data_IF_981964603929
#
_entry.id   IF_981964603929
#
_cell.length_a   1.000
_cell.length_b   1.000
_cell.length_c   1.000
_cell.angle_alpha   90.00
_cell.angle_beta   90.00
_cell.angle_gamma   90.00
#
_symmetry.space_group_name_H-M   'P 1'
#
loop_
_entity.id
_entity.type
_entity.pdbx_description
1 polymer ?
#
# COMPACT_ATOMS: atom_id res chain seq x y z
N UNK A 1 -5.80 -11.95 18.44
CA UNK A 1 -6.34 -12.83 18.74
C UNK A 1 -5.34 -14.25 18.79
N UNK A 2 -4.92 -15.40 19.74
CA UNK A 2 -4.24 -16.44 19.43
C UNK A 2 -5.11 -17.36 19.62
N UNK A 3 -5.05 -19.17 19.02
CA UNK A 3 -5.73 -20.14 18.83
C UNK A 3 -6.32 -20.49 20.30
N UNK A 4 -5.51 -20.70 21.22
CA UNK A 4 -5.87 -21.31 22.58
C UNK A 4 -6.12 -19.62 23.31
N UNK A 5 -6.41 -20.29 25.07
CA UNK A 5 -6.70 -19.30 25.09
C UNK A 5 -5.85 -18.54 26.07
N UNK A 6 -5.03 -17.82 26.55
CA UNK A 6 -4.31 -17.25 27.57
C UNK A 6 -4.38 -15.93 28.14
N UNK A 7 -4.13 -15.71 29.63
CA UNK A 7 -4.21 -14.67 30.58
C UNK A 7 -3.55 -13.61 29.88
N UNK A 8 -2.35 -13.86 29.43
CA UNK A 8 -1.30 -12.44 28.86
C UNK A 8 -0.42 -12.37 30.28
N UNK A 9 0.67 -11.43 30.42
CA UNK A 9 1.13 -10.70 31.31
C UNK A 9 0.76 -10.79 32.65
N UNK A 10 1.28 -10.93 33.86
CA UNK A 10 0.47 -10.57 35.08
C UNK A 10 0.45 -9.31 35.12
N UNK A 11 -0.39 -8.25 36.37
CA UNK A 11 -1.33 -7.23 36.28
C UNK A 11 -0.28 -6.48 37.03
N UNK A 12 0.37 -5.05 37.34
CA UNK A 12 -0.29 -4.35 36.06
C UNK A 12 0.63 -4.16 34.79
N UNK A 13 -0.16 -3.95 33.89
CA UNK A 13 0.29 -4.28 32.40
C UNK A 13 0.20 -3.35 31.48
N UNK A 14 -0.33 -2.44 31.79
CA UNK A 14 -0.96 -1.11 30.90
C UNK A 14 -0.61 0.38 31.81
N UNK A 15 0.03 1.21 31.79
CA UNK A 15 0.21 2.54 31.72
C UNK A 15 0.13 3.41 31.47
N UNK A 16 -0.72 4.86 31.46
CA UNK A 16 -1.12 5.77 30.78
C UNK A 16 0.05 6.86 30.23
N UNK A 17 0.70 7.59 30.06
CA UNK A 17 1.83 8.46 30.29
C UNK A 17 0.85 9.81 29.66
N UNK A 18 0.23 10.24 30.81
CA UNK A 18 -0.96 11.26 30.23
C UNK A 18 0.03 12.67 29.84
N UNK A 19 1.14 13.10 30.36
CA UNK A 19 1.88 13.96 30.08
C UNK A 19 2.48 14.01 28.83
N UNK A 20 2.43 12.39 28.02
CA UNK A 20 3.00 12.60 26.87
C UNK A 20 1.98 11.96 25.88
N UNK A 21 0.58 12.00 26.15
CA UNK A 21 -0.20 11.37 25.24
C UNK A 21 0.34 10.03 24.54
N UNK A 22 0.88 9.54 25.68
CA UNK A 22 1.43 7.68 25.26
C UNK A 22 0.82 6.86 25.89
N UNK A 23 1.40 5.81 25.84
CA UNK A 23 0.81 4.01 26.15
C UNK A 23 2.03 3.24 26.47
N UNK A 24 2.15 2.49 27.51
CA UNK A 24 2.98 1.82 27.83
C UNK A 24 2.23 0.11 28.06
N UNK A 25 2.59 -0.39 27.36
CA UNK A 25 1.53 -2.02 28.12
C UNK A 25 2.83 -2.87 27.56
N UNK A 26 2.44 -4.33 28.57
CA UNK A 26 2.92 -5.26 28.60
C UNK A 26 1.65 -6.55 28.29
N UNK A 27 0.99 -6.39 27.48
CA UNK A 27 -0.08 -7.30 27.67
C UNK A 27 0.26 -9.13 27.50
N UNK A 28 1.15 -9.35 26.25
CA UNK A 28 0.45 -10.59 26.20
C UNK A 28 -0.18 -11.02 25.34
N UNK A 29 -0.69 -10.97 24.91
CA UNK A 29 -1.79 -11.50 23.94
C UNK A 29 -2.61 -12.16 24.89
N UNK A 30 -3.51 -11.61 26.12
CA UNK A 30 -4.36 -11.78 26.60
C UNK A 30 -5.75 -12.30 25.60
N UNK A 31 -6.08 -13.53 25.48
CA UNK A 31 -7.15 -13.61 24.39
C UNK A 31 -7.79 -15.10 25.25
N UNK A 32 -9.60 -14.98 24.65
CA UNK A 32 -10.02 -16.20 25.11
C UNK A 32 -10.13 -17.55 25.00
N UNK A 33 -9.44 -17.02 23.59
CA UNK A 33 -8.98 -18.73 22.24
C UNK A 33 -10.07 -18.40 20.74
N UNK A 34 -9.59 -19.33 20.34
CA UNK A 34 -10.37 -18.74 19.03
C UNK A 34 -11.76 -19.64 18.91
N UNK A 35 -12.47 -20.35 19.80
CA UNK A 35 -13.45 -20.59 19.06
C UNK A 35 -14.54 -19.37 20.14
N UNK A 36 -14.31 -18.61 20.91
CA UNK A 36 -15.33 -17.70 21.37
C UNK A 36 -15.07 -16.74 20.17
N UNK A 37 -13.24 -15.99 20.02
CA UNK A 37 -13.56 -15.02 18.69
C UNK A 37 -14.15 -15.18 17.64
N UNK A 38 -14.78 -16.58 17.01
CA UNK A 38 -14.70 -16.90 15.69
C UNK A 38 -16.59 -16.98 15.89
N UNK A 39 -17.24 -17.34 16.74
CA UNK A 39 -18.91 -16.91 17.04
C UNK A 39 -19.07 -15.52 17.14
N UNK A 40 -18.23 -14.88 18.04
CA UNK A 40 -18.66 -13.33 18.11
C UNK A 40 -18.12 -12.46 16.53
N UNK A 41 -17.34 -13.26 15.90
CA UNK A 41 -17.45 -12.64 14.77
C UNK A 41 -18.27 -12.46 13.92
N UNK A 42 -18.99 -14.18 13.77
CA UNK A 42 -20.26 -14.51 12.75
C UNK A 42 -21.15 -14.09 13.01
N UNK A 43 -21.28 -13.60 14.45
CA UNK A 43 -22.62 -13.14 14.90
C UNK A 43 -22.81 -11.16 14.80
N UNK A 44 -21.65 -10.81 13.81
CA UNK A 44 -21.70 -9.31 13.82
C UNK A 44 -22.57 -8.93 12.96
N UNK A 45 -23.42 -7.94 13.44
CA UNK A 45 -23.81 -7.05 12.00
C UNK A 45 -23.46 -5.63 11.93
N UNK A 46 -22.95 -4.91 11.06
CA UNK A 46 -23.05 -3.76 10.40
C UNK A 46 -21.87 -3.70 9.20
N UNK A 47 -22.02 -2.78 8.92
CA UNK A 47 -21.48 -2.34 7.09
C UNK A 47 -19.82 -2.20 7.03
N UNK A 48 -18.90 -1.75 8.31
CA UNK A 48 -17.35 -1.53 7.92
C UNK A 48 -16.97 -3.42 8.22
N UNK A 49 -15.60 -2.59 7.35
CA UNK A 49 -14.58 -3.15 7.34
C UNK A 49 -13.63 -3.86 8.48
N UNK A 50 -13.80 -5.34 8.69
CA UNK A 50 -13.14 -5.76 9.81
C UNK A 50 -12.07 -6.83 9.73
N UNK A 51 -11.05 -6.38 10.13
CA UNK A 51 -9.24 -6.97 10.09
C UNK A 51 -9.23 -8.21 11.35
N UNK A 52 -8.67 -9.09 10.79
CA UNK A 52 -8.75 -9.94 11.70
C UNK A 52 -7.19 -10.42 12.25
N UNK A 53 -6.78 -10.01 13.52
CA UNK A 53 -5.62 -9.92 13.58
C UNK A 53 -5.24 -11.24 14.76
N UNK A 54 -3.69 -11.96 14.01
CA UNK A 54 -3.78 -13.17 14.72
C UNK A 54 -2.19 -13.10 15.18
N UNK A 55 -1.97 -14.22 15.81
CA UNK A 55 -0.49 -13.84 16.74
C UNK A 55 -0.63 -15.40 17.23
N UNK A 56 1.00 -15.90 17.33
CA UNK A 56 0.96 -16.76 18.33
C UNK A 56 0.70 -17.27 19.40
N UNK A 57 0.13 -18.22 20.31
CA UNK A 57 0.44 -17.95 21.44
C UNK A 57 1.83 -18.44 22.02
N UNK A 58 1.94 -18.63 23.31
CA UNK A 58 3.47 -17.72 24.26
C UNK A 58 3.86 -19.43 24.57
N UNK A 59 3.71 -20.31 24.17
CA UNK A 59 4.22 -21.91 24.34
C UNK A 59 4.51 -22.52 23.14
N UNK A 60 3.88 -21.60 22.23
CA UNK A 60 3.59 -22.58 20.41
C UNK A 60 4.98 -22.64 20.01
N UNK A 61 5.75 -23.65 20.27
CA UNK A 61 7.09 -23.71 19.54
C UNK A 61 7.11 -23.55 18.06
N UNK A 62 6.38 -24.05 17.16
CA UNK A 62 5.58 -23.60 15.93
C UNK A 62 4.83 -22.45 15.73
N UNK A 63 5.52 -21.29 15.62
CA UNK A 63 4.44 -19.96 15.61
C UNK A 63 3.92 -19.82 14.30
N UNK A 64 4.23 -20.65 12.94
CA UNK A 64 3.27 -20.83 12.23
C UNK A 64 2.13 -21.24 11.94
N UNK A 65 2.05 -22.87 12.37
CA UNK A 65 0.48 -23.39 13.22
C UNK A 65 -0.16 -22.31 13.84
N UNK A 66 0.37 -21.64 14.72
CA UNK A 66 -0.99 -20.85 15.05
C UNK A 66 -1.70 -19.89 14.15
N UNK A 67 -0.59 -19.22 13.00
CA UNK A 67 -1.58 -18.41 11.94
C UNK A 67 -2.40 -19.50 11.52
N UNK A 68 -1.75 -20.65 10.60
CA UNK A 68 -2.35 -21.44 9.83
C UNK A 68 -4.18 -22.22 10.54
N UNK A 69 -3.97 -22.17 11.79
CA UNK A 69 -5.16 -22.61 12.64
C UNK A 69 -6.26 -21.26 12.80
N UNK A 70 -5.69 -19.88 12.83
CA UNK A 70 -6.36 -18.58 13.31
C UNK A 70 -6.85 -18.67 11.59
N UNK A 71 -5.87 -18.57 10.88
CA UNK A 71 -6.35 -18.31 9.13
C UNK A 71 -7.55 -19.31 8.77
N UNK A 72 -7.64 -20.42 8.96
CA UNK A 72 -8.50 -21.39 8.81
C UNK A 72 -9.64 -21.22 9.16
N UNK A 73 -9.68 -20.98 10.20
CA UNK A 73 -10.99 -20.62 11.27
C UNK A 73 -11.85 -19.58 11.03
N UNK A 74 -11.07 -18.52 10.04
CA UNK A 74 -11.35 -17.12 10.38
C UNK A 74 -11.34 -16.18 8.97
N UNK A 75 -11.01 -16.78 8.05
CA UNK A 75 -10.93 -15.97 6.55
C UNK A 75 -11.90 -15.75 5.93
N UNK A 76 -13.07 -16.61 5.85
CA UNK A 76 -14.52 -16.59 5.24
C UNK A 76 -15.84 -15.75 5.98
N UNK A 77 -14.77 -14.94 7.02
CA UNK A 77 -15.64 -14.16 8.13
C UNK A 77 -14.63 -12.70 8.13
N UNK A 78 -13.60 -12.28 7.81
CA UNK A 78 -12.75 -11.82 8.04
C UNK A 78 -12.48 -11.04 6.50
N UNK A 79 -13.00 -9.39 6.49
CA UNK A 79 -12.49 -8.61 4.95
C UNK A 79 -10.90 -8.74 5.04
N UNK A 80 -10.30 -8.60 6.12
CA UNK A 80 -8.77 -8.74 5.91
C UNK A 80 -8.05 -9.78 6.98
N UNK A 81 -7.29 -10.31 6.80
CA UNK A 81 -5.89 -11.07 8.02
C UNK A 81 -4.88 -9.99 8.24
N UNK A 82 -4.15 -9.96 9.42
CA UNK A 82 -3.23 -9.84 9.79
C UNK A 82 -2.34 -11.07 10.39
N UNK A 83 -1.34 -11.16 9.97
CA UNK A 83 -0.14 -12.07 10.76
C UNK A 83 0.47 -10.56 11.55
N UNK A 84 0.08 -10.79 12.94
CA UNK A 84 0.82 -10.16 14.09
C UNK A 84 2.37 -10.73 14.49
N UNK A 85 3.37 -10.14 13.64
CA UNK A 85 4.75 -10.80 14.27
C UNK A 85 5.70 -9.74 15.03
N UNK A 86 5.26 -8.64 15.79
CA UNK A 86 5.75 -7.30 15.89
C UNK A 86 5.53 -7.13 17.30
N UNK A 87 4.82 -7.42 18.08
CA UNK A 87 4.47 -7.40 19.40
C UNK A 87 5.61 -7.71 20.40
N UNK A 88 6.23 -6.50 21.20
CA UNK A 88 7.93 -6.74 21.72
C UNK A 88 7.51 -7.74 22.93
N UNK A 89 5.83 -8.07 23.38
CA UNK A 89 5.66 -8.51 24.65
C UNK A 89 5.55 -10.45 24.68
N UNK A 90 5.66 -10.97 23.78
CA UNK A 90 5.69 -11.87 23.51
C UNK A 90 7.05 -12.50 22.78
N UNK A 91 7.61 -13.19 24.15
CA UNK A 91 9.41 -13.60 23.80
C UNK A 91 9.41 -14.36 22.30
N UNK A 92 10.70 -13.92 21.67
CA UNK A 92 10.74 -14.64 20.38
C UNK A 92 10.13 -14.11 19.15
N UNK A 93 8.79 -13.78 19.36
CA UNK A 93 7.96 -13.02 18.17
C UNK A 93 8.19 -12.11 17.23
N UNK A 94 9.58 -11.01 17.93
CA UNK A 94 10.13 -9.99 16.72
C UNK A 94 10.98 -11.08 15.89
N UNK A 95 11.88 -12.39 16.00
CA UNK A 95 12.29 -12.67 15.55
C UNK A 95 12.11 -13.48 14.17
N UNK A 96 10.72 -13.67 14.24
CA UNK A 96 10.07 -13.96 12.97
C UNK A 96 9.89 -13.05 11.82
N UNK A 97 10.34 -11.75 11.95
CA UNK A 97 10.70 -11.00 11.09
C UNK A 97 11.36 -11.10 10.43
N UNK A 98 13.03 -11.70 10.76
CA UNK A 98 13.98 -12.23 9.77
C UNK A 98 13.31 -12.92 9.11
N UNK A 99 14.24 -12.68 7.36
CA UNK A 99 14.28 -13.33 6.40
C UNK A 99 13.84 -14.42 5.90
N UNK A 100 14.46 -15.56 6.33
CA UNK A 100 14.44 -17.04 6.44
C UNK A 100 12.56 -17.57 7.34
N UNK A 101 12.71 -17.16 8.67
CA UNK A 101 11.58 -17.46 9.33
C UNK A 101 9.87 -16.19 8.71
N UNK A 102 10.05 -15.22 8.86
CA UNK A 102 8.94 -14.78 7.62
C UNK A 102 8.62 -14.97 6.54
N UNK A 103 9.52 -15.22 5.58
CA UNK A 103 9.18 -16.30 4.36
C UNK A 103 8.31 -17.64 4.79
N UNK A 104 8.75 -18.11 5.55
CA UNK A 104 8.23 -19.73 6.04
C UNK A 104 6.86 -19.67 6.62
N UNK A 105 6.75 -18.30 7.40
CA UNK A 105 5.64 -18.41 8.28
C UNK A 105 4.39 -17.60 6.96
N UNK A 106 4.84 -16.35 6.36
CA UNK A 106 4.04 -16.26 5.31
C UNK A 106 3.35 -17.20 4.16
N UNK A 107 4.52 -17.63 3.94
CA UNK A 107 3.38 -18.70 2.76
C UNK A 107 2.34 -19.74 3.04
N UNK A 108 3.12 -20.73 4.37
CA UNK A 108 1.84 -21.00 5.46
C UNK A 108 0.70 -20.56 5.44
N UNK A 109 0.84 -19.11 5.65
CA UNK A 109 -0.57 -18.49 6.21
C UNK A 109 -0.79 -18.05 4.83
N UNK A 110 -0.37 -17.91 3.38
CA UNK A 110 -1.08 -17.91 2.17
C UNK A 110 -1.49 -19.09 2.08
N UNK A 111 -1.03 -20.33 1.87
CA UNK A 111 -1.89 -21.62 1.67
C UNK A 111 -2.81 -22.16 2.25
N UNK A 112 -2.49 -21.37 3.81
CA UNK A 112 -3.58 -21.77 4.85
C UNK A 112 -5.44 -21.14 4.49
N UNK A 113 -4.59 -19.40 3.76
CA UNK A 113 -5.71 -18.80 3.12
C UNK A 113 -6.27 -19.49 2.12
N UNK A 114 -5.64 -19.06 0.99
CA UNK A 114 -6.02 -20.12 -0.07
C UNK A 114 -6.98 -21.46 0.09
N UNK A 115 -6.53 -22.16 1.24
CA UNK A 115 -7.31 -23.48 1.31
C UNK A 115 -8.60 -23.35 1.75
N UNK A 116 -8.58 -22.35 3.07
CA UNK A 116 -9.58 -21.77 3.40
C UNK A 116 -10.58 -21.08 2.81
N UNK A 117 -10.28 -20.43 1.64
CA UNK A 117 -11.09 -19.47 0.33
C UNK A 117 -10.62 -20.08 -0.93
N UNK A 118 -10.81 -21.54 -1.65
CA UNK A 118 -10.43 -21.43 -2.67
C UNK A 118 -10.55 -20.70 -3.87
N UNK A 119 -11.87 -20.13 -4.02
CA UNK A 119 -12.24 -19.14 -5.17
C UNK A 119 -11.56 -17.58 -4.65
N UNK A 120 -10.55 -17.53 -5.82
CA UNK A 120 -9.72 -16.56 -5.94
C UNK A 120 -9.78 -14.79 -5.69
N UNK A 121 -11.27 -14.82 -6.01
CA UNK A 121 -11.41 -13.53 -5.87
C UNK A 121 -12.55 -13.13 -4.34
N UNK A 122 -12.85 -14.10 -3.92
CA UNK A 122 -13.08 -13.60 -2.48
C UNK A 122 -12.13 -14.11 -1.16
N UNK A 123 -10.86 -14.43 -1.81
CA UNK A 123 -9.93 -14.06 -1.06
C UNK A 123 -9.74 -12.97 0.19
N UNK A 124 -9.93 -13.29 1.33
CA UNK A 124 -9.55 -11.79 1.93
C UNK A 124 -7.76 -11.48 1.74
N UNK A 125 -7.55 -9.90 1.48
CA UNK A 125 -6.38 -9.75 1.77
C UNK A 125 -5.63 -10.24 3.08
N UNK A 126 -4.19 -10.73 2.91
CA UNK A 126 -3.47 -11.23 4.14
C UNK A 126 -2.49 -10.38 4.12
N UNK A 127 -2.01 -9.50 5.42
CA UNK A 127 -1.35 -8.19 5.70
C UNK A 127 -0.32 -9.33 6.89
N UNK A 128 0.57 -8.49 6.77
CA UNK A 128 1.45 -8.67 7.71
C UNK A 128 1.86 -7.59 8.23
N UNK A 129 1.76 -7.56 10.04
CA UNK A 129 2.12 -6.19 10.94
C UNK A 129 3.39 -6.35 11.11
N UNK A 130 4.38 -5.15 11.43
CA UNK A 130 5.79 -5.59 11.32
C UNK A 130 6.19 -4.39 12.39
N UNK A 131 7.81 -4.01 13.20
CA UNK A 131 7.56 -3.36 14.07
C UNK A 131 8.57 -2.02 13.86
N UNK A 132 8.41 -0.90 14.31
CA UNK A 132 8.99 0.05 14.10
C UNK A 132 10.78 0.32 14.17
N UNK A 133 11.11 -0.68 15.09
CA UNK A 133 12.52 -0.87 15.55
C UNK A 133 13.15 -2.08 14.67
N UNK A 134 12.83 -1.85 13.19
CA UNK A 134 14.17 -2.46 12.57
C UNK A 134 14.88 -1.49 12.01
N UNK A 135 15.83 -1.81 11.50
CA UNK A 135 16.74 -1.56 10.78
C UNK A 135 16.90 -1.58 9.26
N UNK A 136 17.68 -0.50 8.52
CA UNK A 136 17.55 -0.59 7.02
C UNK A 136 17.70 -2.02 6.74
N UNK A 137 18.34 -2.74 7.32
CA UNK A 137 18.85 -4.24 6.14
C UNK A 137 18.01 -5.26 7.04
N UNK A 138 17.28 -5.09 7.78
CA UNK A 138 15.93 -5.93 8.00
C UNK A 138 14.57 -5.65 7.72
N UNK A 139 14.18 -4.42 7.38
CA UNK A 139 13.28 -3.33 6.31
C UNK A 139 13.88 -4.16 4.78
N UNK A 140 14.85 -4.59 4.23
CA UNK A 140 15.36 -4.86 3.16
C UNK A 140 14.93 -6.43 3.16
N UNK A 141 15.10 -7.02 3.88
CA UNK A 141 14.99 -8.52 4.16
C UNK A 141 13.77 -8.43 3.95
N UNK A 142 12.69 -8.06 4.85
CA UNK A 142 11.25 -7.98 5.13
C UNK A 142 10.62 -7.17 3.76
N UNK A 143 11.11 -6.36 3.11
CA UNK A 143 9.93 -5.84 1.38
C UNK A 143 10.63 -6.92 0.55
N UNK A 144 12.02 -8.25 1.03
CA UNK A 144 12.41 -8.86 0.19
C UNK A 144 11.42 -9.91 0.13
N UNK A 145 10.95 -10.53 1.49
CA UNK A 145 9.85 -11.67 1.43
C UNK A 145 8.81 -11.11 1.13
N UNK A 146 8.39 -9.65 1.49
CA UNK A 146 7.20 -9.22 0.84
C UNK A 146 6.60 -9.43 -0.90
N UNK A 147 7.69 -8.93 -1.32
CA UNK A 147 7.93 -8.94 -2.94
C UNK A 147 7.67 -10.38 -3.39
N UNK A 148 8.13 -11.01 -2.75
CA UNK A 148 8.98 -12.80 -2.69
C UNK A 148 7.38 -13.67 -2.94
N UNK A 149 6.44 -13.50 -1.84
CA UNK A 149 5.55 -14.35 -1.18
C UNK A 149 4.22 -13.86 -1.92
N UNK A 150 4.06 -12.56 -2.56
CA UNK A 150 2.90 -11.71 -2.86
C UNK A 150 1.87 -11.35 -1.94
N UNK A 151 2.75 -10.78 -0.54
CA UNK A 151 1.43 -10.52 0.88
C UNK A 151 0.81 -9.35 0.40
N UNK A 152 -0.37 -9.12 0.50
CA UNK A 152 -1.22 -8.22 0.03
C UNK A 152 -1.16 -6.72 0.35
N UNK A 153 -0.40 -6.63 1.94
CA UNK A 153 -0.11 -5.63 2.62
C UNK A 153 0.82 -5.63 3.72
N UNK A 154 1.33 -4.45 4.06
CA UNK A 154 1.95 -4.51 5.21
C UNK A 154 1.81 -3.38 6.05
N UNK A 155 1.71 -3.82 7.75
CA UNK A 155 1.04 -2.87 8.46
C UNK A 155 2.70 -2.09 9.75
N UNK A 156 2.52 -0.85 9.01
CA UNK A 156 3.89 -0.96 9.86
C UNK A 156 3.77 0.17 11.10
N UNK A 157 4.22 -0.44 12.05
CA UNK A 157 4.07 0.52 13.32
C UNK A 157 3.39 -0.37 14.26
N UNK A 158 3.95 -1.07 14.89
CA UNK A 158 3.73 -1.62 16.24
C UNK A 158 4.02 -0.79 17.37
N UNK A 159 4.05 -1.69 18.60
CA UNK A 159 4.41 -0.55 19.88
C UNK A 159 5.81 -0.70 19.55
N UNK A 160 6.75 0.02 19.93
CA UNK A 160 8.75 0.77 19.85
C UNK A 160 8.52 0.27 21.34
N UNK A 161 9.96 -0.36 21.49
CA UNK A 161 10.91 -0.69 23.12
C UNK A 161 11.74 0.84 23.43
N UNK A 162 11.99 1.65 22.73
CA UNK A 162 12.86 2.53 22.63
C UNK A 162 11.72 3.76 23.79
N UNK A 163 12.76 4.00 24.27
CA UNK A 163 12.17 5.31 25.17
C UNK A 163 12.83 6.69 24.40
N UNK A 164 11.89 7.61 23.94
CA UNK A 164 12.75 8.90 23.22
C UNK A 164 13.12 9.80 24.67
N UNK A 165 14.25 10.77 24.16
CA UNK A 165 14.24 11.49 25.23
C UNK A 165 13.49 12.58 25.50
N UNK A 166 12.76 13.31 26.80
CA UNK A 166 11.95 14.34 27.01
C UNK A 166 10.18 13.52 27.38
N UNK A 167 10.45 12.25 27.79
CA UNK A 167 9.32 11.29 28.07
C UNK A 167 8.90 12.15 29.66
N UNK A 168 8.00 12.69 30.36
CA UNK A 168 7.79 13.62 31.45
C UNK A 168 7.63 12.34 32.44
N UNK A 169 6.43 11.86 32.05
CA UNK A 169 5.76 10.66 33.49
C UNK A 169 6.22 9.98 33.61
N UNK A 170 5.54 10.05 34.63
CA UNK A 170 6.25 8.79 35.89
C UNK A 170 6.31 7.45 35.54
N UNK A 171 5.62 6.81 34.51
CA UNK A 171 5.23 5.43 34.06
C UNK A 171 6.59 5.10 33.07
N UNK A 172 7.36 6.24 32.22
CA UNK A 172 8.07 6.03 31.24
C UNK A 172 9.15 5.16 30.91
N UNK A 173 9.71 4.61 32.03
CA UNK A 173 10.77 3.80 32.75
C UNK A 173 10.06 1.83 32.56
N UNK A 174 9.19 2.22 32.87
CA UNK A 174 7.60 0.54 32.61
C UNK A 174 8.49 0.06 31.47
N UNK A 175 8.54 -1.41 31.65
CA UNK A 175 8.97 -2.41 30.78
C UNK A 175 7.78 -2.15 29.34
N UNK A 176 8.30 -3.22 28.10
CA UNK A 176 6.92 -3.34 27.39
C UNK A 176 6.93 -1.98 26.25
N UNK A 177 5.91 -1.94 25.54
CA UNK A 177 5.73 -1.38 24.38
C UNK A 177 5.12 0.02 24.45
N UNK A 178 6.20 1.04 24.01
CA UNK A 178 5.41 2.52 23.95
C UNK A 178 4.72 2.75 22.92
N UNK A 179 3.64 3.28 22.98
CA UNK A 179 2.99 3.72 21.77
C UNK A 179 2.33 5.47 22.06
N UNK A 180 1.69 5.93 21.27
CA UNK A 180 0.69 7.36 21.10
C UNK A 180 1.77 8.39 20.46
N UNK A 181 1.05 9.41 20.57
CA UNK A 181 2.47 10.54 20.67
C UNK A 181 4.17 10.38 20.29
N UNK A 182 4.63 9.62 21.47
CA UNK A 182 5.92 9.40 21.31
C UNK A 182 6.26 8.82 19.64
N UNK A 183 5.78 7.88 19.41
CA UNK A 183 5.86 6.63 18.95
C UNK A 183 5.81 7.47 17.33
N UNK A 184 4.86 8.75 17.36
CA UNK A 184 4.76 9.39 15.77
C UNK A 184 6.26 9.23 14.78
N UNK A 185 7.14 10.36 15.23
CA UNK A 185 8.37 10.31 14.80
C UNK A 185 9.03 9.20 13.52
N UNK A 186 9.63 8.54 15.10
CA UNK A 186 10.25 6.85 14.54
C UNK A 186 9.21 5.99 13.81
N UNK A 187 7.97 6.00 13.66
CA UNK A 187 6.86 5.22 13.00
C UNK A 187 6.72 5.75 11.63
N UNK A 188 6.69 7.09 11.44
CA UNK A 188 6.58 7.88 10.73
C UNK A 188 7.96 7.85 9.46
N UNK A 189 8.92 7.95 10.07
CA UNK A 189 10.51 7.31 9.46
C UNK A 189 10.57 6.44 8.77
N UNK A 190 10.60 5.37 9.89
CA UNK A 190 10.73 4.08 8.80
C UNK A 190 9.67 3.56 8.37
N UNK A 191 8.61 4.18 8.19
CA UNK A 191 7.05 4.29 6.91
C UNK A 191 8.13 4.81 5.71
N UNK A 192 8.58 5.85 5.91
CA UNK A 192 8.56 6.32 4.44
C UNK A 192 10.18 5.85 3.63
N UNK A 193 10.73 5.15 4.79
CA UNK A 193 12.38 4.33 4.34
C UNK A 193 11.63 2.90 3.66
N UNK A 194 10.76 2.47 4.23
CA UNK A 194 10.32 1.03 3.76
C UNK A 194 9.16 1.59 2.75
N UNK A 195 8.38 2.65 2.45
CA UNK A 195 7.99 2.77 1.22
C UNK A 195 8.58 3.21 0.04
N UNK A 196 10.00 3.29 0.28
CA UNK A 196 11.11 3.49 -0.73
C UNK A 196 11.43 2.58 -1.29
N UNK A 197 11.67 0.85 -0.05
CA UNK A 197 12.25 -0.16 -0.73
C UNK A 197 11.09 -0.54 -1.40
N UNK A 198 9.74 -0.75 -1.30
CA UNK A 198 8.55 -1.04 -1.99
C UNK A 198 8.10 -0.49 -3.14
N UNK A 199 8.77 0.60 -3.43
CA UNK A 199 8.47 0.93 -4.54
C UNK A 199 7.02 1.53 -4.78
N UNK A 200 5.74 1.66 -3.92
CA UNK A 200 4.95 1.06 -4.44
C UNK A 200 3.86 -0.16 -4.15
N UNK A 201 4.37 -0.47 -4.59
CA UNK A 201 4.19 -1.99 -5.10
C UNK A 201 2.92 -2.91 -4.00
N UNK A 202 3.27 -2.17 -2.87
CA UNK A 202 2.44 -3.46 -1.81
C UNK A 202 1.68 -1.92 -1.17
N UNK A 203 0.84 -2.10 -0.75
CA UNK A 203 -0.01 -0.73 -0.26
C UNK A 203 0.37 -1.09 1.69
N UNK A 204 0.58 -0.12 2.27
CA UNK A 204 1.24 0.09 3.65
C UNK A 204 -0.07 0.91 4.27
N UNK A 205 -0.10 0.34 5.65
CA UNK A 205 -0.69 0.98 6.78
C UNK A 205 -0.25 1.52 7.80
N UNK A 206 0.28 2.87 7.97
CA UNK A 206 0.78 3.48 8.69
C UNK A 206 0.15 3.04 9.91
N UNK A 207 0.74 3.12 11.66
CA UNK A 207 0.09 2.98 12.53
C UNK A 207 1.28 3.76 13.44
N UNK A 208 0.72 4.04 14.55
CA UNK A 208 1.59 4.51 15.47
C UNK A 208 1.53 6.03 15.57
N UNK A 209 1.17 6.74 16.76
CA UNK A 209 1.01 8.27 17.41
C UNK A 209 0.68 9.02 16.33
N UNK A 210 -0.66 8.68 15.64
CA UNK A 210 -1.66 9.33 14.78
C UNK A 210 -2.80 9.75 15.37
N UNK A 211 -2.71 11.13 15.61
CA UNK A 211 -3.58 11.99 16.60
C UNK A 211 -4.11 12.91 15.98
N UNK A 212 -4.24 13.73 14.32
CA UNK A 212 -4.82 14.39 14.17
C UNK A 212 -5.03 14.47 12.57
N UNK A 213 -5.74 15.51 11.94
CA UNK A 213 -5.37 14.78 10.45
C UNK A 213 -4.13 15.72 10.24
N UNK A 214 -3.51 15.98 10.53
CA UNK A 214 -1.94 16.48 10.04
C UNK A 214 -1.17 15.16 10.13
N UNK A 215 -1.73 14.55 10.93
CA UNK A 215 -0.25 13.44 11.74
C UNK A 215 -0.57 12.09 10.47
N UNK A 216 -2.04 12.24 10.43
CA UNK A 216 -2.77 11.30 9.16
C UNK A 216 -2.16 11.84 8.23
N UNK A 217 -2.66 12.65 7.38
CA UNK A 217 -1.69 13.64 6.48
C UNK A 217 0.08 13.31 5.95
N UNK A 218 0.67 13.74 7.14
CA UNK A 218 2.28 13.04 7.15
C UNK A 218 2.60 11.70 6.92
N UNK A 219 1.89 10.48 7.47
CA UNK A 219 1.96 9.73 7.16
C UNK A 219 1.58 9.01 5.90
N UNK A 220 0.38 9.61 5.28
CA UNK A 220 -0.08 9.29 4.00
C UNK A 220 1.22 9.87 2.89
N UNK A 221 1.36 10.71 2.92
CA UNK A 221 2.58 11.45 2.15
C UNK A 221 4.07 11.03 2.36
N UNK A 222 4.78 10.41 3.43
CA UNK A 222 5.06 9.18 3.62
C UNK A 222 5.09 7.77 3.12
N UNK A 223 4.31 7.52 2.71
CA UNK A 223 4.02 6.30 1.69
C UNK A 223 2.73 5.28 2.26
N UNK A 224 1.56 5.66 3.47
CA UNK A 224 0.75 5.28 4.16
C UNK A 224 -0.58 5.71 3.02
N UNK A 225 -1.22 3.80 2.42
CA UNK A 225 -2.11 4.35 2.47
C UNK A 225 -3.48 4.29 2.84
N UNK A 226 -3.00 3.77 4.28
CA UNK A 226 -4.26 3.59 5.26
C UNK A 226 -3.23 4.04 6.39
N UNK A 227 -4.38 4.76 7.53
CA UNK A 227 -3.67 4.75 9.11
C UNK A 227 -4.57 4.31 10.28
N UNK A 228 -3.68 3.92 11.14
CA UNK A 228 -4.19 3.15 12.10
C UNK A 228 -4.36 4.17 13.72
N UNK A 229 -5.51 4.30 14.49
CA UNK A 229 -5.75 4.76 15.93
C UNK A 229 -5.77 3.47 16.86
N UNK A 230 -5.19 3.76 18.20
CA UNK A 230 -5.45 3.43 19.04
C UNK A 230 -5.38 4.42 20.05
N UNK A 231 -3.87 4.90 20.45
CA UNK A 231 -3.56 5.51 21.63
C UNK A 231 -4.44 6.77 21.88
N UNK A 232 -4.54 7.89 20.75
CA UNK A 232 -4.80 8.92 20.78
C UNK A 232 -6.27 8.55 20.88
N UNK A 233 -7.30 7.79 20.76
CA UNK A 233 -8.84 7.60 20.93
C UNK A 233 -9.20 7.48 22.89
N UNK A 234 -7.77 6.92 23.30
CA UNK A 234 -7.50 6.75 25.19
C UNK A 234 -7.96 8.06 25.45
N UNK A 235 -7.30 9.23 24.68
CA UNK A 235 -7.05 10.39 25.18
C UNK A 235 -8.08 11.23 24.52
N UNK A 236 -8.47 11.06 22.99
CA UNK A 236 -9.42 12.33 22.26
C UNK A 236 -10.86 11.50 22.04
N UNK A 237 -11.20 10.26 22.31
CA UNK A 237 -12.94 9.85 22.66
C UNK A 237 -12.75 9.29 21.01
N UNK A 238 -13.94 9.23 21.20
CA UNK A 238 -14.50 8.71 20.00
C UNK A 238 -14.78 9.87 18.43
N UNK A 239 -15.05 11.33 18.99
CA UNK A 239 -14.69 12.40 18.19
C UNK A 239 -14.04 12.60 17.17
N UNK A 240 -12.88 12.16 18.24
CA UNK A 240 -11.76 12.35 17.30
C UNK A 240 -11.33 12.10 15.57
N UNK A 241 -12.09 11.24 15.43
CA UNK A 241 -12.47 10.03 14.31
C UNK A 241 -12.83 11.25 12.98
N UNK A 242 -13.68 11.65 13.12
CA UNK A 242 -14.50 12.52 12.77
C UNK A 242 -13.73 14.13 12.61
N UNK A 243 -13.39 14.55 13.63
CA UNK A 243 -12.21 15.96 13.14
C UNK A 243 -10.67 15.56 12.55
N UNK A 244 -10.35 14.41 12.49
CA UNK A 244 -8.98 13.91 11.60
C UNK A 244 -9.53 13.82 10.67
N UNK A 245 -10.51 13.19 9.54
CA UNK A 245 -10.91 12.99 8.55
C UNK A 245 -11.39 14.69 8.16
N UNK A 246 -12.19 15.68 8.96
CA UNK A 246 -12.43 16.66 8.49
C UNK A 246 -10.42 17.65 7.72
N UNK A 247 -9.76 17.52 8.88
CA UNK A 247 -8.54 18.25 9.02
C UNK A 247 -8.05 17.35 7.60
N UNK A 248 -7.81 16.16 7.45
CA UNK A 248 -7.52 15.78 6.31
C UNK A 248 -8.04 16.33 5.26
N UNK A 249 -9.14 16.27 4.97
CA UNK A 249 -9.53 16.35 3.72
C UNK A 249 -9.21 17.89 3.45
N UNK A 250 -9.47 18.94 4.64
CA UNK A 250 -8.97 20.13 4.05
C UNK A 250 -7.25 20.06 3.64
N UNK A 251 -6.62 19.70 4.14
CA UNK A 251 -5.34 19.79 4.39
C UNK A 251 -4.96 19.08 2.38
N UNK A 252 -5.18 17.96 2.45
CA UNK A 252 -5.38 17.29 1.12
C UNK A 252 -5.97 18.55 -0.24
N UNK A 253 -7.00 19.27 -0.22
CA UNK A 253 -7.36 20.33 -0.76
C UNK A 253 -6.73 21.56 -0.89
N UNK A 254 -5.75 22.09 0.15
CA UNK A 254 -5.42 22.65 0.32
C UNK A 254 -3.82 22.58 -0.32
N UNK A 255 -3.08 21.56 -0.54
CA UNK A 255 -1.92 21.58 -1.62
C UNK A 255 -2.31 20.73 -2.99
N UNK A 256 -3.67 20.71 -3.03
CA UNK A 256 -3.85 20.40 -4.51
C UNK A 256 -4.19 19.04 -5.00
N UNK A 257 -4.22 18.32 -4.42
CA UNK A 257 -4.67 16.67 -4.45
C UNK A 257 -6.26 16.51 -4.23
N UNK A 258 -6.42 15.54 -5.25
CA UNK A 258 -8.25 15.25 -5.59
C UNK A 258 -8.60 14.18 -4.87
N UNK A 259 -7.55 12.90 -4.19
CA UNK A 259 -7.74 12.12 -3.22
C UNK A 259 -6.82 12.21 -2.87
N UNK A 260 -7.47 10.72 -1.55
CA UNK A 260 -6.20 10.19 -0.66
C UNK A 260 -5.09 9.90 -1.58
N UNK A 261 -5.18 9.03 -2.47
CA UNK A 261 -4.54 8.39 -2.97
C UNK A 261 -3.63 8.97 -4.39
N UNK A 262 -3.38 10.32 -4.36
CA UNK A 262 -2.72 10.89 -5.34
C UNK A 262 -1.86 11.70 -4.22
N UNK A 263 -1.91 11.93 -3.14
CA UNK A 263 -1.25 12.26 -1.95
C UNK A 263 -0.30 11.03 -1.25
N UNK A 264 -0.42 9.40 -1.99
CA UNK A 264 0.58 8.46 -1.42
C UNK A 264 1.70 8.79 -2.11
N UNK A 265 2.78 8.68 -0.67
CA UNK A 265 4.03 9.03 -1.26
C UNK A 265 4.61 10.38 -1.92
N UNK A 266 3.63 11.46 -1.75
CA UNK A 266 3.97 12.49 -2.37
C UNK A 266 5.51 13.13 -1.49
N UNK A 267 6.33 12.97 -0.62
CA UNK A 267 7.47 13.74 -0.21
C UNK A 267 8.24 12.58 -0.65
N UNK A 268 8.05 11.12 -1.00
CA UNK A 268 8.88 10.55 -1.80
C UNK A 268 9.27 11.09 -3.34
N UNK A 269 8.78 11.89 -4.13
CA UNK A 269 9.21 12.38 -5.24
C UNK A 269 10.10 13.37 -5.07
N UNK A 270 10.06 14.03 -4.41
CA UNK A 270 11.47 14.96 -3.65
C UNK A 270 13.09 14.54 -3.25
N UNK A 271 12.86 13.08 -3.11
CA UNK A 271 14.12 12.64 -3.05
C UNK A 271 13.97 11.49 -4.22
N UNK A 272 13.74 11.78 -5.29
CA UNK A 272 13.99 10.69 -6.68
C UNK A 272 13.40 9.51 -6.97
N UNK A 273 11.91 9.32 -6.10
CA UNK A 273 11.15 8.26 -6.92
C UNK A 273 10.01 9.37 -7.21
N UNK A 274 9.73 8.92 -8.57
CA UNK A 274 8.61 9.80 -9.56
C UNK A 274 7.02 8.90 -9.24
N UNK A 275 6.12 9.15 -9.97
CA UNK A 275 4.98 8.60 -10.52
C UNK A 275 4.71 8.26 -11.71
N UNK A 276 4.52 6.97 -12.30
CA UNK A 276 3.82 6.60 -13.38
C UNK A 276 2.52 6.01 -13.30
N UNK A 277 1.55 7.17 -13.15
CA UNK A 277 0.42 7.03 -12.45
C UNK A 277 0.15 7.10 -11.25
N UNK A 278 -0.68 5.84 -10.85
CA UNK A 278 -0.46 4.64 -9.51
C UNK A 278 0.73 4.42 -8.93
N UNK A 279 1.78 4.18 -9.71
CA UNK A 279 2.85 3.59 -8.97
C UNK A 279 4.00 4.39 -8.68
N UNK A 280 4.70 4.48 -8.01
CA UNK A 280 5.85 4.98 -7.32
C UNK A 280 7.27 4.04 -7.70
N UNK A 281 7.74 4.86 -8.48
CA UNK A 281 9.39 4.31 -9.13
C UNK A 281 10.25 5.07 -8.80
N UNK A 282 11.61 4.34 -8.57
CA UNK A 282 12.39 5.12 -9.10
C UNK A 282 12.96 5.92 -10.14
N UNK A 283 13.80 7.09 -9.83
CA UNK A 283 13.90 8.14 -11.03
C UNK A 283 14.89 7.41 -11.72
N UNK A 284 15.57 6.22 -11.83
CA UNK A 284 16.05 5.54 -12.93
C UNK A 284 15.02 4.85 -13.82
N UNK A 285 13.92 4.14 -12.94
CA UNK A 285 12.73 3.43 -13.94
C UNK A 285 11.85 4.91 -14.58
N UNK A 286 12.28 5.78 -14.47
CA UNK A 286 11.08 6.79 -14.75
C UNK A 286 12.00 7.40 -16.21
N UNK A 287 13.47 7.51 -15.84
CA UNK A 287 14.74 7.83 -17.16
C UNK A 287 14.23 6.48 -18.12
N UNK A 288 14.24 5.36 -17.76
CA UNK A 288 13.77 4.17 -18.50
C UNK A 288 13.14 4.27 -19.43
N UNK A 289 12.20 4.68 -18.80
CA UNK A 289 10.82 4.60 -19.89
C UNK A 289 10.70 5.73 -20.34
N UNK A 290 10.98 6.92 -19.82
CA UNK A 290 11.35 7.59 -20.94
C UNK A 290 12.21 7.49 -21.74
N UNK A 291 13.49 6.86 -21.75
CA UNK A 291 14.48 6.51 -22.64
C UNK A 291 13.90 5.75 -23.54
N UNK A 292 12.47 4.53 -23.27
CA UNK A 292 11.97 3.76 -24.47
C UNK A 292 11.04 4.54 -24.83
N UNK A 293 9.99 5.70 -24.49
CA UNK A 293 9.41 6.06 -24.88
C UNK A 293 9.53 7.30 -26.02
N UNK A 294 10.73 7.97 -25.96
CA UNK A 294 10.89 9.33 -26.38
C UNK A 294 11.52 8.41 -28.12
N UNK A 295 11.87 7.87 -28.48
CA UNK A 295 12.34 7.12 -29.87
C UNK A 295 11.17 6.37 -30.41
N UNK A 296 9.83 6.24 -29.60
CA UNK A 296 9.08 5.79 -30.55
C UNK A 296 8.05 7.05 -30.61
N UNK A 297 7.79 8.36 -29.96
CA UNK A 297 7.76 9.30 -29.80
C UNK A 297 8.62 10.21 -31.26
N UNK A 298 9.49 10.50 -31.67
CA UNK A 298 10.28 10.77 -32.96
C UNK A 298 9.79 9.77 -34.00
N UNK A 299 9.46 8.78 -33.82
CA UNK A 299 9.82 7.70 -35.15
C UNK A 299 8.13 7.99 -35.32
N UNK A 300 7.04 8.34 -34.45
CA UNK A 300 5.86 8.77 -34.65
C UNK A 300 5.59 10.06 -35.78
N UNK A 301 6.59 10.78 -34.92
CA UNK A 301 6.14 12.70 -35.88
C UNK A 301 7.26 12.17 -37.05
N UNK A 302 8.14 11.34 -37.20
CA UNK A 302 8.93 11.66 -38.41
C UNK A 302 8.24 10.64 -39.44
N UNK A 303 6.97 9.56 -39.22
CA UNK A 303 5.99 8.81 -40.02
C UNK A 303 5.14 9.97 -40.27
N UNK A 304 4.26 10.58 -39.30
CA UNK A 304 3.68 12.09 -39.23
C UNK A 304 4.04 13.29 -40.25
N UNK A 305 4.78 13.67 -40.23
CA UNK A 305 5.38 14.13 -41.17
C UNK A 305 5.61 13.93 -42.43
N UNK A 306 5.90 12.90 -42.52
CA UNK A 306 6.13 11.91 -43.78
C UNK A 306 4.90 11.85 -44.50
N UNK A 307 4.03 11.78 -43.81
CA UNK A 307 2.97 10.99 -44.60
C UNK A 307 1.64 12.71 -44.84
N UNK A 308 1.92 13.50 -44.50
CA UNK A 308 1.66 15.10 -44.97
C UNK A 308 1.06 15.24 -46.36
N UNK A 309 -0.46 15.46 -46.88
CA UNK A 309 -0.81 15.63 -48.00
C UNK A 309 -0.28 14.35 -49.06
N UNK A 310 -0.72 13.22 -48.21
CA UNK A 310 -0.69 11.96 -49.05
C UNK A 310 -1.92 11.32 -48.91
N UNK A 311 -2.76 10.55 -49.43
CA UNK A 311 -3.70 10.17 -49.15
C UNK A 311 -4.14 9.06 -47.80
N UNK A 312 -2.75 8.89 -47.70
CA UNK A 312 -2.45 7.81 -46.11
C UNK A 312 -1.92 8.94 -45.42
N UNK A 313 -2.58 10.19 -45.12
CA UNK A 313 -1.57 11.17 -43.79
C UNK A 313 -2.67 10.92 -42.62
N UNK A 314 -1.42 10.44 -41.26
CA UNK A 314 -1.47 9.80 -40.55
C UNK A 314 -1.66 10.66 -39.47
N UNK A 315 -3.02 10.20 -38.70
CA UNK A 315 -3.83 11.29 -37.58
C UNK A 315 -3.59 10.62 -36.86
N UNK A 316 -2.71 10.80 -35.60
CA UNK A 316 -2.66 9.99 -34.48
C UNK A 316 -3.89 10.09 -33.58
N UNK A 317 -4.29 8.76 -32.79
CA UNK A 317 -5.61 9.12 -31.77
C UNK A 317 -4.98 8.20 -30.37
N UNK A 318 -5.70 8.75 -29.64
CA UNK A 318 -5.51 7.70 -28.39
C UNK A 318 -5.40 6.02 -28.12
N UNK A 319 -6.35 5.62 -29.01
CA UNK A 319 -6.58 4.18 -29.81
C UNK A 319 -5.03 3.95 -30.90
N UNK A 320 -4.63 4.69 -31.45
CA UNK A 320 -3.46 4.43 -32.52
C UNK A 320 -2.17 4.41 -32.08
N UNK A 321 -1.59 5.16 -31.18
CA UNK A 321 -1.03 5.23 -29.65
C UNK A 321 -0.95 4.24 -29.29
N UNK A 322 -2.09 3.42 -28.49
CA UNK A 322 -1.86 2.36 -27.24
C UNK A 322 -1.83 1.34 -28.87
N UNK A 323 -2.47 1.04 -30.11
CA UNK A 323 -1.84 0.30 -30.74
C UNK A 323 -0.28 -0.40 -31.46
N UNK A 324 0.45 1.34 -31.30
CA UNK A 324 2.09 1.56 -31.64
C UNK A 324 2.62 0.57 -30.73
N UNK A 325 2.19 0.87 -29.14
CA UNK A 325 2.96 1.04 -27.96
C UNK A 325 2.53 -0.94 -27.15
N UNK A 326 1.34 -1.09 -28.18
CA UNK A 326 1.20 -2.55 -28.20
C UNK A 326 2.71 -3.21 -28.92
N UNK A 327 2.91 -2.44 -30.11
CA UNK A 327 3.35 -3.62 -30.82
C UNK A 327 4.87 -3.15 -30.43
N UNK A 328 5.39 -2.14 -30.07
CA UNK A 328 7.04 -1.61 -29.35
C UNK A 328 7.27 -2.47 -27.92
N UNK A 329 6.21 -3.05 -27.24
CA UNK A 329 6.12 -3.33 -25.88
C UNK A 329 6.66 -5.30 -26.53
N UNK A 330 6.19 -5.64 -27.01
CA UNK A 330 6.67 -7.10 -28.11
C UNK A 330 6.96 -7.99 -26.99
N UNK A 331 5.77 -8.01 -25.78
CA UNK A 331 5.56 -9.05 -24.56
C UNK A 331 4.90 -9.85 -24.09
N UNK A 332 4.76 -10.75 -24.27
CA UNK A 332 3.51 -12.17 -24.22
C UNK A 332 2.39 -11.38 -22.53
N UNK A 333 3.29 -10.66 -21.72
CA UNK A 333 3.36 -10.33 -20.35
C UNK A 333 1.69 -9.37 -20.11
N UNK A 334 1.88 -8.61 -21.07
CA UNK A 334 1.23 -7.13 -21.40
C UNK A 334 0.05 -7.43 -22.31
N UNK A 335 -0.90 -6.61 -21.27
CA UNK A 335 -2.48 -6.43 -22.55
C UNK A 335 -2.38 -5.96 -24.07
N UNK A 336 -1.30 -4.73 -24.05
CA UNK A 336 -1.32 -3.84 -25.48
C UNK A 336 -0.33 -4.89 -26.34
N UNK A 337 0.44 -5.86 -25.84
CA UNK A 337 0.76 -6.61 -26.51
C UNK A 337 -0.31 -7.42 -27.29
N UNK A 338 -1.40 -7.96 -26.76
CA UNK A 338 -2.35 -9.20 -27.27
C UNK A 338 -3.36 -8.11 -28.06
N UNK A 339 -3.74 -6.86 -27.40
CA UNK A 339 -4.55 -6.08 -27.96
C UNK A 339 -3.76 -5.79 -29.80
N UNK A 340 -2.61 -5.57 -29.37
CA UNK A 340 -1.98 -5.28 -30.78
C UNK A 340 -2.25 -6.42 -32.16
N UNK A 341 -1.69 -7.69 -31.16
CA UNK A 341 -1.44 -8.77 -32.35
C UNK A 341 -3.40 -9.42 -32.66
N UNK A 342 -3.94 -9.38 -31.90
CA UNK A 342 -5.62 -9.26 -32.09
C UNK A 342 -6.09 -8.47 -32.80
N UNK A 343 -5.82 -7.20 -33.40
CA UNK A 343 -6.25 -6.08 -33.86
C UNK A 343 -7.41 -5.82 -33.10
N UNK A 344 -7.04 -5.59 -31.57
CA UNK A 344 -8.38 -5.34 -30.85
C UNK A 344 -7.84 -3.91 -30.46
N UNK A 345 -8.54 -2.42 -30.77
CA UNK A 345 -8.47 -1.29 -30.33
C UNK A 345 -8.81 -0.95 -28.95
N UNK A 346 -7.66 -0.08 -28.44
CA UNK A 346 -7.67 -0.10 -27.26
C UNK A 346 -7.99 1.37 -26.76
N UNK A 347 -9.15 2.06 -26.17
CA UNK A 347 -9.75 3.09 -25.92
C UNK A 347 -9.22 3.84 -24.57
N UNK A 348 -8.53 4.73 -24.17
CA UNK A 348 -7.65 5.26 -22.89
C UNK A 348 -8.01 7.33 -23.18
N UNK A 349 -8.85 7.80 -23.00
CA UNK A 349 -8.69 8.79 -22.86
C UNK A 349 -8.17 9.75 -22.07
N UNK A 350 -7.59 9.62 -20.81
CA UNK A 350 -6.22 9.29 -20.07
C UNK A 350 -5.27 8.96 -20.62
N UNK A 351 -4.61 8.75 -21.77
CA UNK A 351 -3.35 8.81 -22.43
C UNK A 351 -2.42 9.72 -22.03
N UNK A 352 -3.00 11.03 -21.98
CA UNK A 352 -2.23 12.23 -21.49
C UNK A 352 -2.37 12.33 -19.97
N UNK A 353 -2.59 11.31 -18.95
CA UNK A 353 -2.37 11.56 -17.81
C UNK A 353 -1.26 11.61 -17.36
N UNK A 354 -0.47 11.90 -16.42
CA UNK A 354 0.90 11.13 -15.55
C UNK A 354 1.57 11.64 -16.64
N UNK A 355 2.98 10.44 -16.46
CA UNK A 355 4.12 10.62 -17.09
C UNK A 355 4.05 9.96 -18.60
N UNK A 356 3.18 9.79 -19.20
CA UNK A 356 3.38 9.75 -20.56
C UNK A 356 2.78 11.04 -21.01
N UNK A 357 2.17 11.62 -20.69
CA UNK A 357 1.42 12.92 -20.87
C UNK A 357 2.67 13.95 -20.89
N UNK A 358 3.40 13.93 -19.65
CA UNK A 358 4.51 15.11 -19.37
C UNK A 358 5.58 14.65 -20.66
N UNK A 359 6.06 12.94 -20.98
CA UNK A 359 6.88 13.12 -22.10
C UNK A 359 6.55 13.53 -23.18
N UNK A 360 4.77 13.30 -23.82
CA UNK A 360 4.11 13.85 -24.79
C UNK A 360 4.32 15.15 -24.91
N UNK A 361 4.29 15.91 -23.82
CA UNK A 361 4.25 17.81 -23.81
C UNK A 361 5.67 17.80 -24.34
N UNK A 362 6.43 17.48 -23.07
CA UNK A 362 7.93 17.71 -23.69
C UNK A 362 8.62 17.69 -24.45
N UNK A 363 8.30 16.45 -25.00
CA UNK A 363 8.50 16.14 -26.54
C UNK A 363 8.21 16.81 -27.76
N UNK A 364 6.95 17.28 -28.06
CA UNK A 364 6.09 18.30 -28.66
C UNK A 364 7.05 19.89 -28.70
N UNK A 365 6.81 19.70 -27.21
CA UNK A 365 7.52 21.14 -26.90
C UNK A 365 9.29 21.56 -27.89
N UNK A 366 9.90 20.19 -27.39
CA UNK A 366 11.73 20.20 -27.91
C UNK A 366 11.15 20.17 -29.62
N UNK A 367 10.49 19.20 -30.23
CA UNK A 367 10.19 19.21 -31.69
C UNK A 367 9.71 20.29 -32.61
N UNK A 368 9.87 21.35 -31.84
CA UNK A 368 9.38 22.81 -32.95
C UNK A 368 10.42 23.02 -33.80
N UNK A 369 10.15 23.52 -34.81
CA UNK A 369 8.89 23.92 -35.19
C UNK A 369 7.40 22.67 -35.49
N UNK A 370 8.17 21.33 -35.65
CA UNK A 370 7.39 20.16 -35.87
C UNK A 370 6.61 20.07 -34.42
N UNK A 371 5.48 19.19 -34.95
CA UNK A 371 4.49 18.93 -33.78
C UNK A 371 3.93 17.42 -34.01
N UNK A 372 4.04 16.78 -32.66
CA UNK A 372 3.30 15.97 -32.68
C UNK A 372 2.15 15.42 -32.30
N UNK A 373 0.99 15.30 -33.36
CA UNK A 373 -0.62 15.69 -33.30
C UNK A 373 -0.93 14.74 -32.75
N UNK A 374 -1.76 14.46 -31.88
CA UNK A 374 -2.76 13.17 -30.97
C UNK A 374 -3.89 14.34 -31.08
N UNK A 375 -4.86 13.72 -32.00
CA UNK A 375 -6.41 14.35 -32.11
C UNK A 375 -7.49 13.29 -31.17
N UNK A 376 -7.42 13.74 -29.49
CA UNK A 376 -8.23 13.11 -28.32
C UNK A 376 -9.17 12.70 -28.58
N UNK A 377 -10.37 13.52 -29.44
CA UNK A 377 -11.38 13.68 -29.70
C UNK A 377 -12.05 12.65 -31.03
N UNK A 378 -11.74 12.41 -32.29
CA UNK A 378 -11.73 11.34 -33.25
C UNK A 378 -12.18 9.78 -32.84
N UNK A 379 -11.08 9.40 -31.69
CA UNK A 379 -11.80 8.38 -31.29
C UNK A 379 -12.92 8.27 -31.12
N UNK A 380 -13.85 9.16 -30.12
CA UNK A 380 -14.85 9.28 -29.61
C UNK A 380 -15.75 9.29 -30.28
N UNK A 381 -15.89 10.19 -31.68
CA UNK A 381 -16.39 10.58 -32.95
C UNK A 381 -16.73 9.45 -33.72
N UNK A 382 -15.52 8.39 -33.91
CA UNK A 382 -15.95 7.04 -34.54
C UNK A 382 -16.71 6.19 -33.71
N UNK A 383 -16.75 6.45 -32.06
CA UNK A 383 -17.43 5.70 -31.38
C UNK A 383 -19.43 6.05 -31.03
N UNK A 384 -19.18 7.42 -31.62
CA UNK A 384 -20.75 7.93 -31.46
C UNK A 384 -21.26 7.67 -32.71
N UNK A 385 -20.61 7.31 -33.97
CA UNK A 385 -21.25 7.63 -35.01
C UNK A 385 -21.24 5.46 -35.63
N UNK A 386 -21.27 4.95 -34.66
CA UNK A 386 -21.63 3.93 -34.83
C UNK A 386 -20.94 2.68 -34.99
N UNK A 387 -19.81 2.56 -34.95
CA UNK A 387 -18.78 1.55 -35.17
C UNK A 387 -18.44 0.75 -33.97
N UNK A 388 -18.30 -0.28 -34.05
CA UNK A 388 -18.62 -1.46 -32.88
C UNK A 388 -17.05 -1.68 -32.38
N UNK A 389 -17.10 -1.12 -30.94
CA UNK A 389 -15.52 -0.98 -30.27
C UNK A 389 -15.95 -1.51 -28.86
N UNK A 390 -14.79 -2.22 -28.27
CA UNK A 390 -15.39 -3.03 -26.84
C UNK A 390 -14.69 -2.00 -25.83
N UNK A 391 -15.13 -1.42 -25.33
CA UNK A 391 -14.57 -0.37 -23.83
C UNK A 391 -13.69 -1.35 -22.79
N UNK A 392 -12.93 -0.70 -23.00
CA UNK A 392 -12.12 -1.64 -21.68
C UNK A 392 -12.20 -0.42 -20.71
N UNK A 393 -12.59 -0.82 -18.99
CA UNK A 393 -12.65 0.13 -18.11
C UNK A 393 -11.46 -0.29 -17.13
N UNK A 394 -10.76 0.91 -16.97
CA UNK A 394 -9.57 0.76 -16.16
C UNK A 394 -9.97 -0.05 -14.70
#
# INVERSE_FOLDING_TARGET
MTPLPQPGNPRPRLFRLEEDEGVINRFGFNSQGLQPFVERLARRRGTGIVGVNLGKNKQTEDAAEDYERGIAATAKLADYLVCNLSSPNTPGLRALQGRSAMRDLVARAITARDAAVPDAGKRPPLLVKIAPDLDDAALEDVSAVARDTGVDGIILGNTTISRPPGLRSAHREEAGGLSGRPLFALSTERLRVFARMLEGRIPLIGCGGVTSGADAYAKIRAGATLVQLYSALVFGGPVLVGEIKRDLTARLKADGFRSVSDAVGADLRKKGLNRIGNLIVPNANYCAFEDWVVPILDKMLEEQEASKGTDDEINWTPSKVIHRLGKEINDERSVYYWAYKNNIPVFCPALTDGSLGDMLYFHTFKSSPLQLKIDIVEDIRAFLDGKPVRVISP
#
